data_IF_497891548061
#
_entry.id   IF_497891548061
#
_cell.length_a   1.000
_cell.length_b   1.000
_cell.length_c   1.000
_cell.angle_alpha   90.00
_cell.angle_beta   90.00
_cell.angle_gamma   90.00
#
_symmetry.space_group_name_H-M   'P 1'
#
loop_
_entity.id
_entity.type
_entity.pdbx_description
1 polymer ?
#
# COMPACT_ATOMS: atom_id res chain seq x y z
N UNK A 1 -19.89 2.76 11.98
CA UNK A 1 -18.79 2.38 11.83
C UNK A 1 -17.51 3.03 11.34
N UNK A 2 -17.15 4.08 11.19
CA UNK A 2 -15.90 4.31 10.22
C UNK A 2 -14.89 3.47 10.61
N UNK A 3 -14.71 2.73 9.66
CA UNK A 3 -13.49 1.43 9.30
C UNK A 3 -12.03 2.67 9.31
N UNK A 4 -11.90 1.78 10.55
CA UNK A 4 -9.98 2.18 10.92
C UNK A 4 -9.22 1.96 9.92
N UNK A 5 -8.63 2.77 9.00
CA UNK A 5 -7.27 2.54 8.82
C UNK A 5 -6.00 3.27 8.94
N UNK A 6 -5.50 2.13 9.47
CA UNK A 6 -4.18 1.77 10.18
C UNK A 6 -3.09 2.83 9.28
N UNK A 7 -3.06 2.82 8.07
CA UNK A 7 -2.04 3.52 7.39
C UNK A 7 -3.18 4.58 6.03
N UNK A 8 -3.77 5.57 6.65
CA UNK A 8 -4.72 6.45 6.01
C UNK A 8 -3.55 6.85 4.75
N UNK A 9 -3.69 6.47 3.42
CA UNK A 9 -3.04 6.90 2.57
C UNK A 9 -3.87 8.06 1.69
N UNK A 10 -3.35 8.41 0.58
CA UNK A 10 -2.02 7.66 0.08
C UNK A 10 -0.57 9.05 0.50
N UNK A 11 0.32 8.39 0.51
CA UNK A 11 1.72 9.15 0.67
C UNK A 11 2.87 8.92 -0.08
N UNK A 12 3.32 9.74 -0.12
CA UNK A 12 4.49 10.21 -1.51
C UNK A 12 5.61 10.39 -0.03
N UNK A 13 6.66 10.03 -1.15
CA UNK A 13 7.84 10.29 -0.34
C UNK A 13 8.11 12.15 -0.71
N UNK A 14 8.56 13.20 -0.25
CA UNK A 14 8.99 14.37 -0.72
C UNK A 14 10.33 14.87 0.37
N UNK A 15 11.26 15.27 -0.26
CA UNK A 15 12.92 15.52 0.52
C UNK A 15 12.92 14.81 1.54
N UNK A 16 13.50 13.61 1.73
CA UNK A 16 13.25 12.69 2.62
C UNK A 16 12.37 11.94 3.64
N UNK A 17 11.10 12.78 2.99
CA UNK A 17 10.08 12.74 4.25
C UNK A 17 9.21 11.86 3.76
N UNK A 18 8.48 11.29 4.29
CA UNK A 18 7.13 10.55 4.00
C UNK A 18 6.07 11.46 4.56
N UNK A 19 4.95 12.43 3.25
CA UNK A 19 4.02 13.13 3.58
C UNK A 19 2.57 12.74 2.62
N UNK A 20 1.32 13.08 3.40
CA UNK A 20 -0.14 12.70 2.71
C UNK A 20 0.12 13.45 1.42
N UNK A 21 -0.21 12.66 0.37
CA UNK A 21 0.01 13.06 -0.78
C UNK A 21 -0.84 14.27 -1.28
N UNK A 22 -2.45 14.49 -0.21
CA UNK A 22 -3.72 15.71 0.00
C UNK A 22 -2.85 16.88 0.52
N UNK A 23 -1.57 16.69 0.93
CA UNK A 23 -1.00 18.19 1.82
C UNK A 23 0.58 17.77 2.21
N UNK A 24 1.00 17.54 0.62
CA UNK A 24 2.70 18.04 0.80
C UNK A 24 3.44 18.34 1.25
N UNK A 25 2.83 20.04 1.38
CA UNK A 25 3.27 20.89 2.07
C UNK A 25 3.15 21.13 3.81
N UNK A 26 2.49 20.11 4.62
CA UNK A 26 1.62 20.63 5.88
C UNK A 26 2.46 19.07 6.65
N UNK A 27 3.43 19.13 6.80
CA UNK A 27 3.63 18.41 8.17
C UNK A 27 4.14 16.64 7.44
N UNK A 28 4.94 16.50 8.05
CA UNK A 28 5.91 14.87 7.98
C UNK A 28 4.91 13.60 8.67
N UNK A 29 4.56 12.94 7.97
CA UNK A 29 4.38 11.60 8.57
C UNK A 29 5.39 10.51 9.61
N UNK A 30 6.25 10.53 8.96
CA UNK A 30 7.57 10.07 9.03
C UNK A 30 9.03 11.46 8.36
N UNK A 31 9.54 11.53 9.17
CA UNK A 31 10.85 11.98 8.76
C UNK A 31 11.80 11.51 8.46
N UNK A 32 12.44 11.27 7.73
CA UNK A 32 14.06 10.30 7.64
C UNK A 32 14.85 11.37 7.76
N UNK A 33 16.46 10.92 8.54
CA UNK A 33 17.39 11.17 8.63
C UNK A 33 18.09 11.26 7.43
N UNK A 34 19.71 12.14 6.77
CA UNK A 34 20.19 11.99 5.69
C UNK A 34 20.76 10.66 5.86
N UNK A 35 20.81 9.92 6.82
CA UNK A 35 21.32 8.84 6.46
C UNK A 35 20.33 7.35 6.60
N UNK A 36 19.23 7.88 5.51
CA UNK A 36 18.07 6.50 5.83
C UNK A 36 18.00 6.14 4.08
N UNK A 37 18.36 4.87 3.82
CA UNK A 37 18.55 4.75 2.47
C UNK A 37 17.01 5.11 1.88
N UNK A 38 16.89 5.24 0.41
CA UNK A 38 16.07 5.97 -0.47
C UNK A 38 15.36 4.47 -0.27
N UNK A 39 15.45 3.51 -0.46
CA UNK A 39 14.91 2.13 -0.25
C UNK A 39 13.85 1.99 0.98
N UNK A 40 14.27 2.17 2.19
CA UNK A 40 13.21 2.62 3.32
C UNK A 40 12.43 3.91 3.33
N UNK A 41 12.68 4.66 2.44
CA UNK A 41 11.50 5.89 2.37
C UNK A 41 10.73 5.54 1.46
N UNK A 42 11.14 5.05 0.27
CA UNK A 42 10.26 4.22 -0.59
C UNK A 42 9.54 2.83 -0.44
N UNK A 43 9.99 2.29 0.54
CA UNK A 43 9.31 1.10 1.30
C UNK A 43 8.25 1.75 2.45
N UNK A 44 8.41 2.59 3.04
CA UNK A 44 7.23 3.31 4.08
C UNK A 44 6.20 4.28 3.24
N UNK A 45 6.69 4.92 2.27
CA UNK A 45 5.73 5.39 1.35
C UNK A 45 4.78 4.76 0.78
N UNK A 46 5.02 3.48 0.38
CA UNK A 46 3.92 2.10 -0.02
C UNK A 46 3.29 1.50 1.25
N UNK A 47 3.52 1.90 2.58
CA UNK A 47 2.63 0.84 3.64
C UNK A 47 1.08 1.23 3.32
N UNK A 48 0.41 2.13 2.97
CA UNK A 48 -0.90 2.03 2.70
C UNK A 48 -1.18 1.18 1.74
N UNK A 49 -0.61 1.52 0.58
CA UNK A 49 -0.60 0.02 -0.49
C UNK A 49 -0.58 -1.60 -0.45
N UNK A 50 0.43 -1.36 0.27
CA UNK A 50 0.95 -2.83 1.07
C UNK A 50 -0.16 -3.26 2.11
N UNK A 51 -0.65 -2.69 3.03
CA UNK A 51 -1.48 -2.60 4.58
C UNK A 51 -2.86 -3.47 3.02
N UNK A 52 -3.40 -2.94 2.07
CA UNK A 52 -4.59 -2.58 1.10
C UNK A 52 -4.41 -4.10 0.39
N UNK A 53 -3.12 -4.05 -0.36
CA UNK A 53 -3.25 -5.51 -0.69
C UNK A 53 -3.20 -7.04 -0.30
N UNK A 54 -2.24 -6.67 1.11
CA UNK A 54 -2.37 -7.95 2.21
C UNK A 54 -3.80 -8.14 2.67
N UNK A 55 -4.64 -7.33 2.92
CA UNK A 55 -6.21 -7.24 3.09
C UNK A 55 -7.02 -8.18 2.29
N UNK A 56 -6.26 -7.77 0.81
CA UNK A 56 -7.33 -8.01 -0.19
C UNK A 56 -6.91 -9.67 -0.76
N UNK A 57 -5.46 -9.75 -0.19
CA UNK A 57 -4.95 -11.02 -0.35
C UNK A 57 -6.08 -12.63 0.75
N UNK A 58 -6.11 -12.01 1.98
CA UNK A 58 -6.68 -12.21 3.16
C UNK A 58 -7.94 -12.20 2.63
N UNK A 59 -8.76 -11.39 2.45
CA UNK A 59 -9.81 -11.58 1.95
C UNK A 59 -10.50 -12.50 0.17
N UNK A 60 -9.28 -12.53 -0.64
CA UNK A 60 -9.25 -13.40 -1.51
C UNK A 60 -9.51 -14.73 -1.58
N UNK A 61 -8.63 -14.96 -0.05
CA UNK A 61 -8.51 -16.42 0.48
C UNK A 61 -9.34 -16.91 0.93
N UNK A 62 -10.32 -16.33 1.79
CA UNK A 62 -11.43 -16.61 2.78
C UNK A 62 -12.10 -16.55 2.09
N UNK A 63 -12.91 -15.54 0.61
CA UNK A 63 -14.34 -15.83 0.19
C UNK A 63 -13.99 -16.96 -1.06
N UNK A 64 -13.10 -17.75 -1.02
CA UNK A 64 -12.90 -18.95 -2.24
C UNK A 64 -14.27 -19.99 -0.91
N UNK A 65 -14.96 -19.84 -1.08
CA UNK A 65 -16.33 -20.45 -0.69
C UNK A 65 -16.11 -22.06 -0.98
N UNK A 66 -16.20 -23.01 -0.16
CA UNK A 66 -16.31 -24.86 -0.46
C UNK A 66 -17.47 -24.95 -1.32
N UNK A 67 -18.35 -24.05 -1.73
CA UNK A 67 -19.47 -24.24 -2.69
C UNK A 67 -19.33 -23.41 -4.11
N UNK A 68 -18.23 -22.76 -4.40
CA UNK A 68 -17.64 -23.01 -5.84
C UNK A 68 -18.41 -21.97 -6.51
N UNK A 69 -18.51 -20.95 -6.45
CA UNK A 69 -18.71 -19.82 -7.43
C UNK A 69 -17.08 -19.88 -7.58
N UNK A 70 -17.02 -19.80 -9.55
CA UNK A 70 -16.11 -19.58 -9.52
C UNK A 70 -15.36 -18.11 -9.26
N UNK A 71 -13.93 -18.43 -8.88
CA UNK A 71 -13.52 -17.45 -8.39
C UNK A 71 -13.21 -16.48 -9.80
N UNK A 72 -13.60 -15.81 -9.95
CA UNK A 72 -13.79 -14.50 -10.98
C UNK A 72 -12.53 -14.58 -11.30
N UNK A 73 -11.78 -14.93 -12.60
CA UNK A 73 -10.43 -14.84 -12.76
C UNK A 73 -9.97 -13.35 -12.95
N UNK A 74 -10.62 -12.08 -13.50
CA UNK A 74 -10.79 -10.41 -12.83
C UNK A 74 -10.41 -10.21 -11.36
N UNK A 75 -11.10 -11.16 -10.22
CA UNK A 75 -10.66 -10.81 -8.86
C UNK A 75 -9.48 -11.39 -8.43
N UNK A 76 -8.85 -12.66 -9.34
CA UNK A 76 -7.58 -12.97 -8.67
C UNK A 76 -6.86 -11.69 -9.36
N UNK A 77 -7.07 -11.41 -10.75
CA UNK A 77 -6.27 -10.80 -11.16
C UNK A 77 -5.86 -9.24 -10.45
N UNK A 78 -7.05 -8.68 -10.46
CA UNK A 78 -6.95 -7.61 -9.47
C UNK A 78 -6.39 -7.59 -8.42
N UNK A 79 -6.39 -8.60 -7.36
CA UNK A 79 -5.56 -8.69 -6.24
C UNK A 79 -4.18 -8.51 -6.86
N UNK A 80 -3.76 -9.25 -7.81
CA UNK A 80 -2.23 -9.33 -8.24
C UNK A 80 -2.01 -8.16 -8.60
N UNK A 81 -2.65 -7.62 -9.90
CA UNK A 81 -2.06 -6.13 -9.53
C UNK A 81 -1.71 -4.36 -8.95
N UNK A 82 -2.58 -5.27 -7.58
CA UNK A 82 -2.59 -4.24 -6.47
C UNK A 82 -1.37 -4.86 -5.50
N UNK A 83 -1.11 -5.73 -5.61
CA UNK A 83 0.16 -6.62 -5.10
C UNK A 83 1.99 -6.26 -5.53
N UNK A 84 1.51 -5.56 -7.31
CA UNK A 84 2.63 -5.58 -8.01
C UNK A 84 2.98 -4.21 -7.56
N UNK A 85 1.32 -3.29 -7.33
CA UNK A 85 1.70 -1.60 -7.60
C UNK A 85 2.29 -1.62 -6.41
N UNK A 86 2.08 -2.41 -5.74
CA UNK A 86 2.62 -1.57 -3.97
C UNK A 86 3.99 -1.97 -3.96
N UNK A 87 4.51 -3.33 -4.29
CA UNK A 87 5.73 -4.05 -4.60
C UNK A 87 6.70 -3.17 -5.33
N UNK A 88 5.94 -2.46 -6.54
CA UNK A 88 6.87 -1.70 -7.47
C UNK A 88 7.18 -0.23 -6.81
N UNK A 89 6.27 0.21 -5.69
CA UNK A 89 6.21 1.61 -5.34
C UNK A 89 7.45 1.14 -3.94
N UNK A 90 6.89 -0.01 -3.43
CA UNK A 90 8.21 0.08 -2.22
C UNK A 90 9.88 -0.37 -3.01
N UNK A 91 10.20 -0.42 -3.78
CA UNK A 91 10.98 -0.67 -4.66
C UNK A 91 11.81 1.12 -5.68
N UNK A 92 10.97 2.05 -5.10
CA UNK A 92 10.93 2.89 -6.09
C UNK A 92 11.21 3.34 -7.87
N UNK A 93 10.12 1.55 -8.49
CA UNK A 93 10.03 1.18 -9.70
C UNK A 93 8.77 2.45 -10.04
N UNK A 94 8.02 3.05 -9.42
CA UNK A 94 6.70 3.48 -9.80
C UNK A 94 6.83 4.97 -9.04
#
# INVERSE_FOLDING_TARGET
>A
MTERKWTPGPWVEFDGDIRPASNVLNGAIVSTSEDTSDADVHLIAAAPDMYEALQAMIDLQENATPFGGEIYRDRVDRVFYQCRDALAKARGET
#
